data_IF_506532090444
#
_entry.id   IF_506532090444
#
_cell.length_a   1.000
_cell.length_b   1.000
_cell.length_c   1.000
_cell.angle_alpha   90.00
_cell.angle_beta   90.00
_cell.angle_gamma   90.00
#
_symmetry.space_group_name_H-M   'P 1'
#
loop_
_entity.id
_entity.type
_entity.pdbx_description
1 polymer ?
#
# COMPACT_ATOMS: atom_id res chain seq x y z
N UNK A 1 -1.94 -6.35 -1.36
CA UNK A 1 -1.08 -5.11 -1.82
C UNK A 1 -0.14 -5.03 -3.00
N UNK A 2 -0.51 -4.28 -3.74
CA UNK A 2 0.59 -4.18 -4.94
C UNK A 2 1.14 -2.49 -4.64
N UNK A 3 2.08 -2.46 -4.94
CA UNK A 3 3.09 -1.50 -4.85
C UNK A 3 3.52 -0.83 -6.14
N UNK A 4 3.40 0.50 -6.50
CA UNK A 4 3.25 1.31 -7.52
C UNK A 4 4.41 2.38 -7.38
N UNK A 5 4.92 3.06 -8.75
CA UNK A 5 6.28 3.28 -8.74
C UNK A 5 6.79 4.93 -7.98
N UNK A 6 5.59 5.85 -7.88
CA UNK A 6 5.81 7.10 -7.28
C UNK A 6 5.96 7.63 -6.40
N UNK A 7 6.13 6.69 -5.16
CA UNK A 7 6.25 7.34 -4.16
C UNK A 7 8.10 7.05 -3.63
N UNK A 8 8.66 7.81 -2.92
CA UNK A 8 10.10 7.91 -2.54
C UNK A 8 10.07 6.33 -1.59
N UNK A 9 8.97 6.34 0.07
CA UNK A 9 8.78 5.30 0.48
C UNK A 9 8.96 4.35 0.19
N UNK A 10 8.34 3.85 -0.71
CA UNK A 10 8.35 2.56 -1.72
C UNK A 10 9.12 2.48 -2.77
N UNK A 11 9.99 3.14 -2.81
CA UNK A 11 11.05 2.79 -3.81
C UNK A 11 11.84 1.36 -3.79
N UNK A 12 11.67 0.67 -5.21
CA UNK A 12 12.47 -0.60 -4.95
C UNK A 12 11.68 -1.96 -4.46
N UNK A 13 10.00 -1.19 -4.27
CA UNK A 13 9.35 -2.22 -3.75
C UNK A 13 8.14 -2.28 -4.95
N UNK A 14 8.29 -2.50 -6.02
CA UNK A 14 7.02 -2.04 -7.11
C UNK A 14 6.80 -3.73 -7.24
N UNK A 15 5.83 -4.00 -7.67
CA UNK A 15 5.28 -4.95 -7.81
C UNK A 15 5.25 -6.31 -6.90
N UNK A 16 5.65 -5.59 -5.25
CA UNK A 16 5.27 -6.82 -4.29
C UNK A 16 4.47 -6.44 -4.05
N UNK A 17 3.63 -7.74 -3.23
CA UNK A 17 2.56 -8.32 -3.13
C UNK A 17 2.40 -8.75 -1.44
N UNK A 18 2.27 -7.81 -0.64
CA UNK A 18 2.51 -8.29 0.15
C UNK A 18 1.34 -8.49 1.33
N UNK A 19 1.30 -8.99 2.59
CA UNK A 19 -0.09 -8.66 3.93
C UNK A 19 0.13 -7.40 4.61
N UNK A 20 -0.91 -6.85 5.35
CA UNK A 20 -0.81 -5.76 5.18
C UNK A 20 -1.60 -5.00 6.83
N UNK A 21 -1.42 -5.22 7.93
CA UNK A 21 -2.40 -4.66 9.00
C UNK A 21 -3.74 -3.66 8.56
N UNK A 22 -4.90 -3.60 8.54
CA UNK A 22 -5.72 -2.93 8.72
C UNK A 22 -6.86 -2.66 9.80
N UNK A 23 -6.37 -1.06 10.15
CA UNK A 23 -7.21 -0.78 11.50
C UNK A 23 -7.72 0.50 11.44
N UNK A 24 -8.77 0.28 10.51
CA UNK A 24 -9.77 1.68 10.23
C UNK A 24 -10.92 1.35 10.18
N UNK A 25 -12.06 2.12 11.21
CA UNK A 25 -13.49 1.17 11.22
C UNK A 25 -14.11 1.58 10.07
N UNK A 26 -14.64 2.95 9.70
CA UNK A 26 -15.06 3.24 8.51
C UNK A 26 -14.22 3.94 7.25
N UNK A 27 -12.88 3.94 7.39
CA UNK A 27 -12.06 4.78 6.13
C UNK A 27 -12.24 3.93 5.58
N UNK A 28 -12.68 4.82 4.28
CA UNK A 28 -12.62 4.47 2.54
C UNK A 28 -12.25 5.45 2.27
N UNK A 29 -11.28 5.32 0.56
CA UNK A 29 -11.15 5.90 -0.21
C UNK A 29 -12.18 6.47 -1.23
N UNK A 30 -12.26 8.39 -0.60
CA UNK A 30 -13.50 8.53 -1.49
C UNK A 30 -13.11 9.93 -2.36
N UNK A 31 -13.55 9.72 -3.83
CA UNK A 31 -12.95 10.85 -4.71
C UNK A 31 -14.35 11.20 -4.46
N UNK A 32 -14.05 12.86 -5.67
CA UNK A 32 -15.03 13.74 -5.60
C UNK A 32 -16.08 13.32 -7.24
N UNK A 33 -15.46 12.73 -8.02
CA UNK A 33 -16.29 12.05 -9.11
C UNK A 33 -15.25 10.92 -9.84
N UNK A 34 -15.84 10.96 -11.13
CA UNK A 34 -15.52 9.04 -11.80
C UNK A 34 -13.84 10.03 -12.74
N UNK A 35 -13.96 11.47 -12.55
CA UNK A 35 -12.72 12.31 -13.25
C UNK A 35 -11.41 12.59 -12.43
N UNK A 36 -11.96 12.68 -11.61
CA UNK A 36 -10.54 12.57 -10.14
C UNK A 36 -10.04 11.48 -10.08
N UNK A 37 -10.97 10.03 -9.92
CA UNK A 37 -10.28 8.84 -9.99
C UNK A 37 -9.62 8.66 -11.33
N UNK A 38 -10.11 8.81 -11.99
CA UNK A 38 -9.31 8.64 -13.74
C UNK A 38 -7.83 9.60 -13.77
N UNK A 39 -8.27 10.83 -13.11
CA UNK A 39 -6.63 11.40 -13.26
C UNK A 39 -5.60 11.67 -11.74
N UNK A 40 -6.12 10.44 -10.63
CA UNK A 40 -5.26 9.86 -10.31
C UNK A 40 -4.72 8.86 -10.64
N UNK A 41 -5.48 7.77 -11.67
CA UNK A 41 -4.77 6.91 -12.05
C UNK A 41 -3.55 7.33 -13.19
N UNK A 42 -3.93 7.97 -14.24
CA UNK A 42 -3.14 8.94 -14.92
C UNK A 42 -1.90 9.28 -14.79
N UNK A 43 -1.78 10.02 -13.75
CA UNK A 43 -0.73 10.57 -13.38
C UNK A 43 -0.11 9.67 -12.60
N UNK A 44 -0.18 8.30 -12.26
CA UNK A 44 0.82 7.51 -11.47
C UNK A 44 0.40 7.32 -9.94
N UNK A 45 -0.43 8.11 -9.41
CA UNK A 45 -0.47 8.97 -7.85
C UNK A 45 -1.17 7.78 -7.24
N UNK A 46 -1.07 6.51 -7.72
CA UNK A 46 -2.01 5.15 -6.73
C UNK A 46 -0.75 4.71 -6.15
N UNK A 47 -0.49 4.66 -5.37
CA UNK A 47 0.52 4.03 -4.55
C UNK A 47 0.70 2.47 -3.91
N UNK A 48 -0.68 2.06 -3.65
CA UNK A 48 -0.76 0.56 -2.92
C UNK A 48 -2.33 0.50 -3.83
N UNK A 49 -2.51 -1.00 -3.45
CA UNK A 49 -4.04 -1.55 -3.96
C UNK A 49 -4.12 -2.77 -3.11
N UNK A 50 -5.38 -3.12 -2.93
CA UNK A 50 -5.71 -4.26 -2.10
C UNK A 50 -5.70 -5.16 -3.41
N UNK A 51 -5.27 -6.50 -3.66
CA UNK A 51 -5.68 -7.56 -4.50
C UNK A 51 -5.98 -8.78 -3.51
N UNK A 52 -6.83 -9.50 -4.30
CA UNK A 52 -7.33 -11.06 -4.11
C UNK A 52 -5.95 -11.79 -3.81
N UNK A 53 -6.16 -13.24 -3.71
CA UNK A 53 -5.11 -14.31 -3.30
C UNK A 53 -4.50 -14.68 -4.91
N UNK A 54 -5.17 -14.08 -6.42
CA UNK A 54 -4.87 -14.19 -7.72
C UNK A 54 -3.84 -13.11 -7.78
N UNK A 55 -4.03 -11.75 -7.36
CA UNK A 55 -2.97 -10.78 -7.30
C UNK A 55 -4.03 -9.73 -8.25
N UNK A 56 -4.91 -10.33 -8.41
CA UNK A 56 -5.82 -9.16 -8.83
C UNK A 56 -6.44 -7.84 -8.28
N UNK A 57 -6.27 -6.57 -8.34
CA UNK A 57 -7.02 -5.65 -7.80
C UNK A 57 -8.80 -6.02 -7.43
N UNK A 58 -8.92 -5.65 -6.45
CA UNK A 58 -10.31 -6.55 -5.89
C UNK A 58 -11.50 -5.33 -5.19
N UNK A 59 -12.35 -4.67 -5.13
CA UNK A 59 -13.43 -4.05 -4.16
C UNK A 59 -14.42 -4.85 -3.26
N UNK A 60 -14.25 -6.39 -3.23
CA UNK A 60 -14.39 -7.24 -2.80
C UNK A 60 -13.84 -7.85 -1.41
N UNK A 61 -15.17 -7.63 -0.43
CA UNK A 61 -14.35 -8.40 1.11
C UNK A 61 -14.20 -9.60 1.18
N UNK A 62 -13.08 -10.12 2.12
CA UNK A 62 -11.95 -9.48 2.70
C UNK A 62 -11.20 -9.18 2.29
N UNK A 63 -10.84 -9.33 1.35
CA UNK A 63 -9.61 -8.86 0.41
C UNK A 63 -9.25 -7.45 0.33
N UNK A 64 -10.19 -6.53 0.08
CA UNK A 64 -10.52 -5.21 -0.09
C UNK A 64 -11.81 -4.95 1.12
N UNK A 65 -11.24 -4.65 2.50
CA UNK A 65 -12.02 -5.13 3.74
C UNK A 65 -13.17 -3.53 4.03
N UNK A 66 -12.88 -2.34 3.13
CA UNK A 66 -13.41 -1.14 3.44
C UNK A 66 -14.18 -0.54 1.67
N UNK A 67 -14.05 -1.66 1.11
CA UNK A 67 -14.62 -1.26 -0.21
C UNK A 67 -14.24 -0.06 -1.11
N UNK A 68 -13.06 0.29 -0.66
CA UNK A 68 -12.24 1.22 -1.70
C UNK A 68 -12.25 1.43 -3.13
N UNK A 69 -12.69 2.38 -3.93
CA UNK A 69 -12.85 2.24 -5.38
C UNK A 69 -11.42 1.66 -6.01
N UNK A 70 -11.59 0.73 -7.03
CA UNK A 70 -9.94 0.27 -7.89
C UNK A 70 -9.09 -0.16 -6.83
N UNK A 71 -9.61 -0.85 -5.33
CA UNK A 71 -8.45 -1.67 -4.89
C UNK A 71 -7.95 -0.37 -3.92
N UNK A 72 -7.71 1.19 -4.43
CA UNK A 72 -6.96 1.80 -3.62
C UNK A 72 -7.04 2.30 -2.56
N UNK A 73 -5.50 2.12 -1.68
CA UNK A 73 -5.38 2.18 -0.59
C UNK A 73 -4.15 3.03 0.24
N UNK A 74 -3.44 3.78 -0.74
CA UNK A 74 -2.84 5.11 -0.54
C UNK A 74 -2.18 5.83 -1.70
N UNK A 75 -2.21 6.91 -1.17
CA UNK A 75 -1.82 7.60 -2.45
C UNK A 75 -0.84 8.30 -2.40
N UNK A 76 -0.03 8.51 -3.39
CA UNK A 76 1.51 9.45 -3.00
C UNK A 76 1.01 10.78 -3.98
N UNK A 77 1.44 12.18 -3.57
CA UNK A 77 1.37 13.47 -4.12
C UNK A 77 2.78 13.15 -5.57
N UNK A 78 2.59 14.12 -6.37
CA UNK A 78 3.22 14.08 -8.07
C UNK A 78 4.64 14.02 -7.60
N UNK A 79 5.32 14.52 -6.55
CA UNK A 79 6.67 14.69 -5.92
C UNK A 79 7.12 13.50 -5.38
N UNK A 80 5.88 12.73 -5.31
CA UNK A 80 6.30 11.18 -4.40
C UNK A 80 7.14 11.37 -3.23
N UNK A 81 6.94 12.44 -2.40
CA UNK A 81 7.27 13.19 -0.93
C UNK A 81 6.40 12.87 -0.01
N UNK A 82 5.22 13.03 -0.72
CA UNK A 82 4.17 12.99 0.41
C UNK A 82 3.38 11.18 0.33
N UNK A 83 3.21 10.28 1.23
CA UNK A 83 2.49 9.50 0.44
C UNK A 83 1.40 9.09 1.68
N UNK A 84 0.24 8.95 1.13
CA UNK A 84 -1.19 8.95 2.66
C UNK A 84 -1.54 7.52 2.32
N UNK A 85 -1.78 6.40 3.76
CA UNK A 85 -2.15 5.04 3.55
C UNK A 85 -3.27 5.04 4.74
N UNK A 86 -3.36 3.75 4.31
CA UNK A 86 -4.83 3.83 5.54
C UNK A 86 -4.66 2.41 6.54
N UNK A 87 -3.80 1.44 5.55
CA UNK A 87 -2.98 0.23 6.51
C UNK A 87 -1.91 0.72 7.02
N UNK A 88 -1.36 -0.16 8.35
CA UNK A 88 -0.43 0.31 8.92
C UNK A 88 1.04 -0.45 8.89
N UNK A 89 1.84 -0.20 7.95
CA UNK A 89 3.32 -0.64 7.94
C UNK A 89 3.91 -1.12 9.35
N UNK A 90 3.56 -0.35 9.96
CA UNK A 90 4.37 0.02 11.50
C UNK A 90 3.55 -1.15 12.63
N UNK A 91 3.00 -1.81 11.93
CA UNK A 91 2.22 -2.78 13.03
C UNK A 91 2.53 -4.22 12.18
N UNK A 92 3.47 -4.72 10.86
CA UNK A 92 4.03 -5.56 10.36
C UNK A 92 5.51 -5.61 9.87
N UNK A 93 6.34 -4.32 10.38
CA UNK A 93 7.56 -4.56 9.60
C UNK A 93 8.18 -5.47 10.17
N UNK A 94 8.37 -6.43 11.37
CA UNK A 94 8.78 -7.29 11.67
C UNK A 94 7.79 -8.60 11.32
N UNK A 95 8.32 -9.89 10.71
CA UNK A 95 8.10 -10.73 10.27
C UNK A 95 7.11 -11.76 11.35
N UNK A 96 7.64 -11.30 12.63
CA UNK A 96 6.95 -11.99 13.90
C UNK A 96 5.29 -11.82 13.82
N UNK A 97 5.42 -10.56 13.70
CA UNK A 97 4.17 -9.24 13.48
C UNK A 97 2.81 -9.56 12.43
N UNK A 98 3.26 -10.83 11.61
CA UNK A 98 2.41 -10.96 10.84
C UNK A 98 1.76 -12.35 11.25
N UNK A 99 0.34 -12.52 11.14
CA UNK A 99 0.17 -14.18 11.16
C UNK A 99 0.15 -15.30 10.11
N UNK A 100 0.90 -14.70 9.19
CA UNK A 100 1.08 -15.89 8.19
C UNK A 100 2.34 -14.83 7.28
N UNK A 101 3.31 -15.66 7.10
CA UNK A 101 4.18 -14.88 6.29
C UNK A 101 5.02 -15.92 5.38
N UNK A 102 5.56 -15.48 4.16
CA UNK A 102 6.64 -16.34 3.58
C UNK A 102 8.07 -17.33 4.50
N UNK A 103 8.16 -18.38 4.73
CA UNK A 103 9.40 -18.60 5.17
C UNK A 103 10.60 -18.09 4.93
N UNK A 104 11.01 -17.73 3.87
CA UNK A 104 12.35 -16.80 3.37
C UNK A 104 12.39 -15.70 3.92
N UNK A 105 11.52 -14.98 4.77
CA UNK A 105 11.20 -13.99 5.43
C UNK A 105 11.96 -13.77 6.73
N UNK A 106 13.26 -13.09 6.46
CA UNK A 106 14.61 -13.15 7.83
C UNK A 106 13.14 -12.17 9.21
N UNK A 107 13.87 -11.72 10.02
CA UNK A 107 13.43 -10.94 11.31
C UNK A 107 12.55 -9.82 10.31
N UNK A 108 13.26 -9.23 9.82
CA UNK A 108 12.12 -7.98 9.35
C UNK A 108 11.39 -8.31 8.17
N UNK A 109 10.07 -7.91 8.12
CA UNK A 109 9.49 -8.34 7.08
C UNK A 109 9.37 -7.58 5.49
N UNK A 110 9.24 -7.39 4.69
CA UNK A 110 9.83 -6.62 3.47
C UNK A 110 8.89 -4.79 3.76
N UNK A 111 8.12 -5.13 5.10
CA UNK A 111 7.69 -3.50 4.92
C UNK A 111 8.43 -2.71 5.61
N UNK A 112 9.74 -3.38 6.33
CA UNK A 112 10.75 -2.34 6.88
C UNK A 112 11.38 -1.63 6.04
N UNK A 113 11.58 -2.01 4.62
CA UNK A 113 12.21 -1.08 3.65
C UNK A 113 11.50 0.64 3.38
N UNK A 114 10.32 0.54 3.95
CA UNK A 114 9.48 1.81 3.71
C UNK A 114 10.35 2.76 5.03
N UNK A 115 10.68 2.76 6.18
CA UNK A 115 11.75 3.15 7.17
C UNK A 115 13.23 3.64 6.57
N UNK A 116 13.70 1.71 5.76
CA UNK A 116 14.58 2.44 5.43
C UNK A 116 14.83 3.14 4.13
N UNK A 117 14.09 3.23 3.48
CA UNK A 117 13.75 4.38 1.87
C UNK A 117 13.96 5.65 2.65
N UNK A 118 12.90 5.87 3.43
CA UNK A 118 13.02 7.40 4.52
C UNK A 118 14.14 7.91 5.10
N UNK A 119 14.97 6.39 5.27
CA UNK A 119 16.00 7.12 6.65
C UNK A 119 17.72 7.74 5.31
N UNK A 120 17.16 6.80 4.22
CA UNK A 120 17.87 6.80 2.87
C UNK A 120 18.00 8.49 2.08
N UNK A 121 16.70 8.73 2.19
CA UNK A 121 16.52 9.96 1.58
C UNK A 121 16.36 11.09 2.37
N UNK A 122 17.13 10.85 3.63
CA UNK A 122 17.20 12.14 4.62
C UNK A 122 18.87 12.34 4.92
N UNK A 123 19.35 11.38 3.90
CA UNK A 123 21.09 11.20 3.98
C UNK A 123 21.58 10.21 5.02
#
# INVERSE_FOLDING_TARGET
TTLFRSSLLLEGMVGSRMPIAVSHGEGQVEVRDSAHLAQLESKGLVALRFVDNFGKVTETYPANPNGSPNGITAVTSESGRATIMMPHPERVFRTVSNSWHPENWGEDSPWMRIFRNARKQLG
#
